data_IF_663706824321
#
_entry.id   IF_663706824321
#
_cell.length_a   1.000
_cell.length_b   1.000
_cell.length_c   1.000
_cell.angle_alpha   90.00
_cell.angle_beta   90.00
_cell.angle_gamma   90.00
#
_symmetry.space_group_name_H-M   'P 1'
#
loop_
_entity.id
_entity.type
_entity.pdbx_description
1 polymer ?
#
# COMPACT_ATOMS: atom_id res chain seq x y z
N UNK A 1 -3.93 -11.72 -14.54
CA UNK A 1 -4.00 -11.50 -13.13
C UNK A 1 -3.92 -13.05 -12.17
N UNK A 2 -3.42 -13.29 -11.69
CA UNK A 2 -3.72 -14.86 -10.81
C UNK A 2 -5.27 -14.62 -9.46
N UNK A 3 -5.37 -15.16 -9.30
CA UNK A 3 -6.58 -15.83 -8.60
C UNK A 3 -5.95 -15.50 -6.96
N UNK A 4 -7.41 -14.19 -6.72
CA UNK A 4 -7.05 -13.59 -5.44
C UNK A 4 -7.88 -14.85 -4.76
N UNK A 5 -6.88 -15.17 -3.19
CA UNK A 5 -7.36 -16.01 -2.36
C UNK A 5 -7.65 -14.95 -0.83
N UNK A 6 -9.07 -15.42 -0.35
CA UNK A 6 -9.08 -15.11 0.59
C UNK A 6 -8.20 -14.99 1.78
N UNK A 7 -8.00 -13.51 2.24
CA UNK A 7 -6.94 -12.90 3.19
C UNK A 7 -6.20 -12.15 2.29
N UNK A 8 -6.44 -12.59 1.30
CA UNK A 8 -5.27 -11.23 0.37
C UNK A 8 -5.69 -9.83 0.27
N UNK A 9 -4.82 -8.86 0.72
CA UNK A 9 -4.54 -7.46 0.32
C UNK A 9 -4.83 -7.39 -0.99
N UNK A 10 -5.58 -6.36 -1.62
CA UNK A 10 -5.20 -5.91 -3.26
C UNK A 10 -5.39 -4.36 -3.35
N UNK A 11 -4.44 -4.19 -4.42
CA UNK A 11 -4.14 -2.36 -4.58
C UNK A 11 -5.17 -2.51 -5.90
N UNK A 12 -5.83 -1.25 -5.84
CA UNK A 12 -6.66 -0.82 -7.23
C UNK A 12 -5.73 0.35 -7.70
N UNK A 13 -5.90 0.78 -9.45
CA UNK A 13 -5.28 1.54 -10.18
C UNK A 13 -5.86 3.22 -9.20
N UNK A 14 -6.48 3.04 -8.77
CA UNK A 14 -6.82 4.31 -7.82
C UNK A 14 -5.97 4.86 -6.53
N UNK A 15 -5.15 3.67 -6.14
CA UNK A 15 -4.46 3.34 -4.94
C UNK A 15 -5.19 3.40 -4.02
N UNK A 16 -6.61 2.70 -3.35
CA UNK A 16 -7.30 1.95 -2.73
C UNK A 16 -6.67 0.70 -2.57
N UNK A 17 -6.70 0.32 -1.10
CA UNK A 17 -6.03 -0.99 -0.85
C UNK A 17 -7.71 -1.12 0.38
N UNK A 18 -7.88 -2.89 -0.31
CA UNK A 18 -8.67 -4.10 0.31
C UNK A 18 -8.35 -4.77 0.71
N UNK A 19 -8.77 -5.71 1.75
CA UNK A 19 -8.63 -6.90 2.39
C UNK A 19 -9.74 -7.94 1.55
N UNK A 20 -9.73 -8.78 1.21
CA UNK A 20 -10.45 -10.13 0.41
C UNK A 20 -11.20 -10.81 1.78
N UNK A 21 -12.36 -10.82 2.27
CA UNK A 21 -12.54 -11.20 3.39
C UNK A 21 -13.90 -12.39 2.87
N UNK A 22 -14.41 -13.70 3.40
CA UNK A 22 -15.37 -14.19 3.46
C UNK A 22 -16.90 -13.79 4.33
N UNK A 23 -17.77 -13.28 4.18
CA UNK A 23 -18.51 -12.89 4.79
C UNK A 23 -19.64 -13.85 5.02
N UNK A 24 -19.69 -14.62 5.62
CA UNK A 24 -21.41 -16.00 5.76
C UNK A 24 -21.29 -16.98 4.38
N UNK A 25 -22.05 -15.92 3.17
CA UNK A 25 -22.16 -16.92 2.02
C UNK A 25 -21.15 -16.41 0.74
N UNK A 26 -20.96 -15.25 1.04
CA UNK A 26 -20.01 -14.71 -0.18
C UNK A 26 -19.06 -13.95 0.15
N UNK A 27 -17.52 -13.74 -0.91
CA UNK A 27 -16.88 -13.11 -0.88
C UNK A 27 -17.16 -11.43 -0.73
N UNK A 28 -16.52 -10.61 -0.23
CA UNK A 28 -16.15 -9.09 -0.48
C UNK A 28 -14.88 -8.39 -0.40
N UNK A 29 -14.74 -7.41 -0.60
CA UNK A 29 -13.43 -6.40 -0.18
C UNK A 29 -13.60 -5.72 1.04
N UNK A 30 -12.59 -5.47 1.99
CA UNK A 30 -12.80 -4.78 2.91
C UNK A 30 -11.67 -3.87 3.03
N UNK A 31 -12.18 -2.76 2.86
CA UNK A 31 -11.26 -1.19 3.30
C UNK A 31 -12.01 -0.63 4.48
N UNK A 32 -11.32 0.77 4.01
CA UNK A 32 -12.05 1.83 4.93
C UNK A 32 -13.48 2.23 4.29
N UNK A 33 -14.04 2.26 3.01
CA UNK A 33 -15.59 1.80 2.88
C UNK A 33 -16.14 0.86 2.27
N UNK A 34 -16.06 -0.35 2.97
CA UNK A 34 -16.39 -1.89 2.50
C UNK A 34 -17.41 -1.53 1.24
N UNK A 35 -16.26 -1.45 0.28
CA UNK A 35 -16.51 -1.31 -1.59
C UNK A 35 -16.08 -2.15 -1.68
N UNK A 36 -16.76 -2.65 -2.53
CA UNK A 36 -15.98 -4.00 -3.37
C UNK A 36 -15.80 -3.51 -4.87
N UNK A 37 -14.22 -3.19 -5.01
CA UNK A 37 -13.67 -2.77 -6.23
C UNK A 37 -13.91 -3.77 -7.46
N UNK A 38 -14.13 -3.04 -8.85
CA UNK A 38 -14.44 -4.45 -9.95
C UNK A 38 -12.96 -5.16 -9.98
N UNK A 39 -12.69 -6.47 -10.45
CA UNK A 39 -11.68 -6.48 -10.58
C UNK A 39 -10.46 -6.88 -11.39
N UNK A 40 -11.19 -5.98 -12.83
CA UNK A 40 -10.17 -5.46 -13.64
C UNK A 40 -9.24 -3.87 -12.95
N UNK A 41 -9.97 -3.61 -12.10
CA UNK A 41 -9.22 -2.20 -10.96
C UNK A 41 -8.49 -2.51 -10.38
N UNK A 42 -7.50 -3.78 -10.08
CA UNK A 42 -6.88 -4.23 -8.95
C UNK A 42 -6.01 -4.21 -9.68
N UNK A 43 -4.65 -4.32 -9.17
CA UNK A 43 -3.51 -3.84 -10.13
C UNK A 43 -2.22 -5.20 -9.41
N UNK A 44 -2.57 -5.64 -8.00
CA UNK A 44 -1.62 -6.07 -7.20
C UNK A 44 -2.71 -6.98 -6.13
N UNK A 45 -2.45 -7.57 -5.92
CA UNK A 45 -2.48 -8.67 -4.27
C UNK A 45 -1.58 -9.48 -3.93
N UNK A 46 -1.85 -9.92 -2.87
CA UNK A 46 -0.62 -10.36 -1.67
C UNK A 46 -1.40 -10.21 -0.54
N UNK A 47 -0.75 -12.02 -0.05
CA UNK A 47 -1.01 -11.82 1.50
C UNK A 47 -0.46 -10.53 2.39
N UNK A 48 0.59 -10.37 2.55
CA UNK A 48 1.10 -9.27 2.96
C UNK A 48 1.17 -8.14 2.25
N UNK A 49 0.82 -7.02 3.01
CA UNK A 49 0.55 -5.40 3.10
C UNK A 49 2.48 -5.13 2.06
N UNK A 50 3.13 -5.13 2.48
CA UNK A 50 4.39 -4.80 2.41
C UNK A 50 4.36 -5.25 0.40
N UNK A 51 4.09 -6.31 0.07
CA UNK A 51 4.25 -6.75 -1.63
C UNK A 51 3.30 -5.44 -2.36
N UNK A 52 2.36 -4.98 -1.98
CA UNK A 52 1.26 -4.14 -2.39
C UNK A 52 2.04 -2.54 -2.27
N UNK A 53 3.40 -2.11 -1.48
CA UNK A 53 4.05 -1.04 -1.19
C UNK A 53 4.72 -0.20 -2.84
N UNK A 54 4.49 0.69 -3.23
CA UNK A 54 5.17 1.15 -4.03
C UNK A 54 6.12 2.44 -3.83
N UNK A 55 7.02 2.73 -4.60
CA UNK A 55 8.07 4.11 -4.61
C UNK A 55 7.12 5.02 -4.20
N UNK A 56 7.21 6.04 -3.37
CA UNK A 56 6.22 7.24 -3.70
C UNK A 56 5.33 7.00 -2.40
N UNK A 57 4.95 5.77 -2.13
CA UNK A 57 3.21 5.89 -0.86
C UNK A 57 4.23 6.54 0.51
N UNK A 58 3.16 6.26 1.38
CA UNK A 58 3.74 7.16 2.44
C UNK A 58 3.21 5.90 3.20
N UNK A 59 4.11 5.53 4.28
CA UNK A 59 3.98 4.39 5.34
C UNK A 59 4.64 4.71 6.22
N UNK A 60 3.35 4.73 7.59
CA UNK A 60 3.94 5.33 8.80
C UNK A 60 4.15 7.24 9.19
N UNK A 61 3.80 7.38 7.74
CA UNK A 61 3.89 8.84 7.49
C UNK A 61 5.31 9.10 6.87
N UNK A 62 5.99 7.96 6.08
CA UNK A 62 6.97 8.71 5.69
C UNK A 62 7.25 7.63 4.42
N UNK A 63 7.55 8.76 3.32
CA UNK A 63 7.80 8.24 2.15
C UNK A 63 8.64 7.28 1.81
N UNK A 64 7.92 5.89 1.12
CA UNK A 64 8.83 4.83 0.70
C UNK A 64 10.14 5.44 -0.61
N UNK A 65 11.04 5.18 -0.51
CA UNK A 65 12.35 5.83 -1.99
C UNK A 65 12.87 4.43 -2.18
N UNK A 66 12.48 3.00 -1.56
CA UNK A 66 13.54 2.22 -2.02
C UNK A 66 12.57 0.59 -1.10
N UNK A 67 12.71 -0.10 -1.95
CA UNK A 67 12.93 -1.68 -1.63
C UNK A 67 14.21 -2.24 -1.55
N UNK A 68 14.07 -3.25 -0.18
CA UNK A 68 15.53 -3.89 -0.31
C UNK A 68 14.71 -5.60 1.04
N UNK A 69 15.87 -6.34 1.62
CA UNK A 69 15.50 -6.95 2.21
C UNK A 69 16.46 -6.88 3.62
N UNK A 70 15.75 -7.40 4.78
CA UNK A 70 16.65 -7.50 6.61
C UNK A 70 16.78 -9.49 6.17
N UNK A 71 17.66 -9.45 7.18
CA UNK A 71 17.78 -11.27 7.63
C UNK A 71 16.97 -10.80 9.25
N UNK A 72 16.13 -11.68 8.92
CA UNK A 72 15.67 -11.65 10.75
C UNK A 72 15.53 -12.92 10.70
N UNK A 73 15.93 -13.29 12.07
CA UNK A 73 15.89 -14.87 12.67
C UNK A 73 16.61 -15.61 11.81
N UNK A 74 17.90 -15.58 10.81
CA UNK A 74 17.99 -16.32 10.24
C UNK A 74 17.09 -16.43 8.67
N UNK A 75 16.12 -15.56 8.80
CA UNK A 75 15.39 -15.80 7.20
C UNK A 75 15.27 -14.12 6.36
N UNK A 76 15.08 -14.25 4.89
CA UNK A 76 15.35 -13.06 4.30
C UNK A 76 13.70 -12.86 4.20
N UNK A 77 13.13 -11.55 4.98
CA UNK A 77 12.50 -10.65 4.86
C UNK A 77 12.39 -9.42 3.78
N UNK A 78 11.02 -9.43 3.09
CA UNK A 78 11.07 -7.84 2.17
C UNK A 78 10.91 -6.87 3.02
N UNK A 79 11.19 -5.66 2.90
CA UNK A 79 11.42 -4.33 3.52
C UNK A 79 11.20 -3.25 2.43
N UNK A 80 10.71 -2.58 3.13
CA UNK A 80 11.12 -1.21 2.22
C UNK A 80 11.43 0.14 2.74
N UNK A 81 12.03 0.79 2.59
CA UNK A 81 13.21 1.64 2.96
C UNK A 81 12.20 3.26 3.29
N UNK A 82 12.01 3.58 3.99
CA UNK A 82 11.88 4.98 4.26
C UNK A 82 12.61 5.81 4.51
N UNK A 83 11.97 7.20 4.23
CA UNK A 83 12.76 8.31 4.03
C UNK A 83 12.39 9.16 5.85
N UNK A 84 13.57 9.16 7.00
CA UNK A 84 12.77 10.21 7.97
C UNK A 84 12.35 11.43 8.07
N UNK A 85 11.37 11.60 8.46
CA UNK A 85 10.52 12.77 8.12
C UNK A 85 11.14 13.73 8.84
N UNK A 86 11.83 13.88 10.04
CA UNK A 86 12.68 15.08 10.28
C UNK A 86 14.49 14.96 10.50
N UNK A 87 15.20 13.34 10.18
CA UNK A 87 16.30 13.70 10.07
C UNK A 87 16.37 13.48 8.43
N UNK A 88 15.92 13.38 7.76
CA UNK A 88 16.36 12.81 5.95
C UNK A 88 17.09 11.42 5.95
N UNK A 89 17.31 10.61 7.23
CA UNK A 89 17.98 9.45 6.90
C UNK A 89 16.82 8.18 6.75
N UNK A 90 17.01 7.30 6.08
CA UNK A 90 16.12 6.16 6.12
C UNK A 90 16.44 5.32 6.31
N UNK A 91 15.62 4.54 6.81
CA UNK A 91 15.53 3.41 7.51
C UNK A 91 14.56 1.96 7.29
N UNK A 92 14.72 0.99 7.36
CA UNK A 92 13.97 -0.35 6.73
C UNK A 92 12.56 -0.34 7.88
N UNK A 93 11.52 -0.77 6.82
CA UNK A 93 10.26 -1.46 7.56
C UNK A 93 10.13 -2.35 6.89
N UNK A 94 9.53 -3.67 7.90
CA UNK A 94 9.29 -5.04 7.39
C UNK A 94 7.82 -4.92 7.56
N UNK A 95 7.52 -5.99 7.09
CA UNK A 95 6.06 -6.24 7.00
C UNK A 95 4.81 -5.74 8.11
N UNK A 96 5.54 -6.55 9.15
CA UNK A 96 5.06 -6.37 10.43
C UNK A 96 5.05 -5.02 11.10
N UNK A 97 5.83 -4.14 10.61
CA UNK A 97 5.97 -2.68 11.12
C UNK A 97 5.17 -2.07 10.29
N UNK A 98 4.26 -1.87 9.35
CA UNK A 98 3.56 -1.33 8.37
C UNK A 98 2.02 -0.80 9.55
N UNK A 99 1.78 0.27 9.88
CA UNK A 99 0.89 0.54 10.40
C UNK A 99 -0.35 1.34 9.51
N UNK A 100 0.11 2.34 8.89
CA UNK A 100 -0.50 3.08 7.89
C UNK A 100 0.44 2.87 6.67
N UNK A 101 -0.69 3.30 5.53
CA UNK A 101 -0.53 3.58 4.26
C UNK A 101 -1.54 4.83 3.18
N UNK A 102 -0.58 5.61 3.07
CA UNK A 102 -1.30 6.61 2.18
C UNK A 102 -0.84 6.58 0.67
N UNK A 103 -1.76 5.76 -0.48
CA UNK A 103 -0.67 5.25 -1.42
C UNK A 103 -0.01 6.69 -2.50
N UNK A 104 0.27 6.57 -3.46
CA UNK A 104 0.91 7.89 -3.98
C UNK A 104 -0.41 8.72 -4.51
N UNK A 105 -1.37 7.54 -5.41
CA UNK A 105 -2.20 8.00 -5.63
C UNK A 105 -3.14 8.75 -5.24
N UNK A 106 -3.45 8.03 -4.42
CA UNK A 106 -4.82 8.64 -3.13
C UNK A 106 -3.43 10.19 -2.07
N UNK A 107 -2.46 10.49 -1.99
CA UNK A 107 -1.87 11.64 -1.77
C UNK A 107 -1.70 12.39 -2.98
N UNK A 108 -1.82 12.02 -4.54
CA UNK A 108 -2.11 13.01 -5.51
C UNK A 108 -3.44 13.57 -5.14
N UNK A 109 -4.52 12.68 -5.31
CA UNK A 109 -5.63 12.67 -5.63
C UNK A 109 -6.64 14.21 -4.30
N UNK A 110 -5.41 14.16 -3.03
CA UNK A 110 -6.20 15.02 -1.69
C UNK A 110 -4.74 16.06 -1.49
N UNK A 111 -4.00 16.17 -2.62
CA UNK A 111 -2.91 17.34 -2.53
C UNK A 111 -3.38 18.55 -3.07
N UNK A 112 -3.34 19.59 -2.22
CA UNK A 112 -3.82 20.65 -2.96
C UNK A 112 -2.30 21.36 -3.77
N UNK A 113 -2.75 21.51 -4.89
CA UNK A 113 -1.94 22.16 -6.30
C UNK A 113 -1.91 23.62 -6.15
N UNK A 114 -1.09 23.96 -6.01
CA UNK A 114 -0.53 25.36 -6.03
C UNK A 114 -0.61 26.23 -7.21
N UNK A 115 -1.47 27.02 -7.73
CA UNK A 115 -1.28 27.69 -9.47
C UNK A 115 -1.47 26.54 -10.40
N UNK A 116 -1.32 25.54 -10.05
CA UNK A 116 -1.18 24.68 -11.49
C UNK A 116 -1.98 24.80 -12.42
N UNK A 117 -2.02 23.38 -12.93
CA UNK A 117 -3.09 23.19 -14.01
C UNK A 117 -4.40 23.55 -14.15
N UNK A 118 -4.63 24.36 -13.09
CA UNK A 118 -5.73 24.75 -12.75
C UNK A 118 -5.64 26.32 -13.74
N UNK A 119 -5.04 26.60 -14.36
CA UNK A 119 -5.19 27.86 -15.22
C UNK A 119 -4.68 29.31 -14.42
N UNK A 120 -4.25 29.34 -13.75
CA UNK A 120 -4.66 30.44 -12.78
C UNK A 120 -3.51 31.61 -13.24
#
# INVERSE_FOLDING_TARGET
>A
MGKIEVGEYVRTKEGKIYQYIRNLDELYFVGKDYFEPYLEDIVNHSKQLIDLIEVGDIVNGCSVVEFGYECVNGNKEKSILVEGKYTKVNYALLNWDIETILTHEQYEQNSYKVGGEDGI
#
